data_IF_800138476697
#
_entry.id   IF_800138476697
#
_cell.length_a   1.000
_cell.length_b   1.000
_cell.length_c   1.000
_cell.angle_alpha   90.00
_cell.angle_beta   90.00
_cell.angle_gamma   90.00
#
_symmetry.space_group_name_H-M   'P 1'
#
loop_
_entity.id
_entity.type
_entity.pdbx_description
1 polymer ?
#
# COMPACT_ATOMS: atom_id res chain seq x y z
N UNK A 1 6.05 -3.71 22.36
CA UNK A 1 4.99 -2.91 21.96
C UNK A 1 5.93 -2.69 19.99
N UNK A 2 6.66 -2.50 19.72
CA UNK A 2 6.97 -1.83 19.00
C UNK A 2 7.69 -2.67 17.66
N UNK A 3 8.27 -3.77 18.23
CA UNK A 3 8.34 -4.96 17.07
C UNK A 3 6.50 -5.74 16.72
N UNK A 4 6.03 -5.51 17.55
CA UNK A 4 4.78 -6.03 16.77
C UNK A 4 4.13 -5.28 15.93
N UNK A 5 4.22 -3.84 16.30
CA UNK A 5 3.77 -2.40 15.44
C UNK A 5 4.55 -2.67 14.37
N UNK A 6 5.85 -2.99 13.92
CA UNK A 6 6.71 -3.79 12.86
C UNK A 6 5.88 -4.44 11.85
N UNK A 7 5.30 -5.07 12.58
CA UNK A 7 4.89 -6.67 11.93
C UNK A 7 3.47 -6.27 10.70
N UNK A 8 2.57 -4.96 11.09
CA UNK A 8 1.76 -4.64 10.20
C UNK A 8 2.45 -3.89 8.90
N UNK A 9 3.24 -2.86 9.21
CA UNK A 9 3.85 -2.45 7.39
C UNK A 9 4.55 -3.79 6.83
N UNK A 10 5.17 -4.99 7.47
CA UNK A 10 5.75 -6.02 6.93
C UNK A 10 5.21 -6.68 6.30
N UNK A 11 3.76 -6.89 6.63
CA UNK A 11 2.55 -7.75 6.18
C UNK A 11 1.92 -7.27 4.80
N UNK A 12 1.97 -5.52 5.02
CA UNK A 12 1.51 -4.68 3.94
C UNK A 12 2.58 -5.19 2.69
N UNK A 13 3.78 -5.29 3.01
CA UNK A 13 5.26 -5.32 2.17
C UNK A 13 4.55 -6.82 1.56
N UNK A 14 4.60 -7.89 2.23
CA UNK A 14 4.56 -9.31 1.55
C UNK A 14 3.17 -8.84 0.51
N UNK A 15 2.12 -8.01 0.72
CA UNK A 15 1.00 -8.51 -0.33
C UNK A 15 1.08 -7.36 -1.19
N UNK A 16 2.14 -6.34 -1.38
CA UNK A 16 1.84 -5.87 -1.95
C UNK A 16 3.27 -6.08 -3.95
N UNK A 17 3.86 -7.25 -2.77
CA UNK A 17 5.22 -8.46 -3.42
C UNK A 17 4.27 -8.98 -4.02
N UNK A 18 3.38 -9.96 -3.52
CA UNK A 18 2.32 -10.82 -4.07
C UNK A 18 1.22 -10.20 -5.35
N UNK A 19 1.04 -8.93 -5.08
CA UNK A 19 0.19 -8.62 -6.13
C UNK A 19 1.15 -7.58 -7.37
N UNK A 20 2.83 -7.35 -7.09
CA UNK A 20 3.15 -7.08 -8.00
C UNK A 20 3.97 -8.51 -8.89
N UNK A 21 3.92 -9.75 -7.99
CA UNK A 21 4.47 -11.27 -8.52
C UNK A 21 2.66 -11.19 -9.64
N UNK A 22 1.64 -11.14 -9.39
CA UNK A 22 0.10 -11.68 -9.96
C UNK A 22 0.23 -10.76 -11.23
N UNK A 23 0.59 -9.32 -10.57
CA UNK A 23 0.72 -8.13 -12.29
C UNK A 23 1.93 -8.83 -12.95
N UNK A 24 3.05 -9.40 -13.02
CA UNK A 24 3.70 -10.04 -13.71
C UNK A 24 3.65 -10.87 -13.90
N UNK A 25 2.61 -11.82 -14.24
CA UNK A 25 2.19 -13.05 -14.47
C UNK A 25 0.61 -12.99 -15.31
N UNK A 26 0.57 -11.49 -15.34
CA UNK A 26 -0.36 -11.53 -16.24
C UNK A 26 -2.19 -11.93 -15.70
N UNK A 27 -1.97 -12.20 -14.13
CA UNK A 27 -3.45 -12.58 -14.03
C UNK A 27 -4.01 -11.44 -12.95
N UNK A 28 -5.33 -11.08 -12.94
CA UNK A 28 -6.06 -10.10 -12.43
C UNK A 28 -5.97 -10.57 -10.97
N UNK A 29 -4.69 -10.36 -9.96
CA UNK A 29 -4.99 -10.45 -8.75
C UNK A 29 -6.37 -9.87 -8.30
N UNK A 30 -7.33 -9.07 -8.69
CA UNK A 30 -8.39 -9.02 -8.32
C UNK A 30 -9.71 -9.77 -8.48
N UNK A 31 -10.42 -10.18 -7.14
CA UNK A 31 -11.80 -11.03 -7.78
C UNK A 31 -12.54 -10.31 -8.45
N UNK A 32 -12.62 -11.43 -9.57
CA UNK A 32 -13.80 -10.62 -10.56
C UNK A 32 -15.04 -10.45 -10.23
N UNK A 33 -15.57 -9.24 -11.00
CA UNK A 33 -16.91 -9.10 -10.26
C UNK A 33 -17.23 -8.38 -9.23
N UNK A 34 -16.37 -8.24 -8.48
CA UNK A 34 -15.94 -7.55 -6.76
C UNK A 34 -15.33 -6.08 -6.86
N UNK A 35 -15.71 -4.98 -6.08
CA UNK A 35 -14.95 -3.88 -6.67
C UNK A 35 -14.51 -3.12 -8.32
N UNK A 36 -15.13 -3.98 -9.42
CA UNK A 36 -14.61 -4.03 -10.38
C UNK A 36 -12.72 -3.53 -10.94
N UNK A 37 -11.92 -3.96 -10.38
CA UNK A 37 -10.84 -3.73 -10.45
C UNK A 37 -10.58 -4.16 -11.87
N UNK A 38 -11.51 -5.02 -12.75
CA UNK A 38 -10.96 -5.42 -14.29
C UNK A 38 -11.11 -4.27 -15.02
N UNK A 39 -11.68 -2.88 -14.56
CA UNK A 39 -11.61 -1.66 -15.06
C UNK A 39 -10.51 -0.79 -14.44
N UNK A 40 -9.99 -1.00 -13.54
CA UNK A 40 -9.47 -0.32 -12.83
C UNK A 40 -7.62 -0.75 -13.76
N UNK A 41 -7.24 -2.06 -14.29
CA UNK A 41 -6.69 -2.71 -15.25
C UNK A 41 -6.38 -2.14 -16.35
N UNK A 42 -7.67 -1.73 -17.34
CA UNK A 42 -7.67 -0.91 -18.44
C UNK A 42 -7.67 0.65 -17.93
N UNK A 43 -7.57 1.23 -16.73
CA UNK A 43 -7.58 2.70 -17.21
C UNK A 43 -5.71 2.84 -16.50
N UNK A 44 -5.19 2.02 -15.74
CA UNK A 44 -3.79 2.56 -15.24
C UNK A 44 -2.83 1.49 -16.56
N UNK A 45 -1.96 1.54 -16.81
CA UNK A 45 -1.36 0.71 -17.47
C UNK A 45 0.06 0.21 -16.72
N UNK A 46 0.03 -0.76 -17.21
CA UNK A 46 0.56 -1.84 -16.22
C UNK A 46 1.28 -1.58 -15.88
N UNK A 47 2.89 -0.45 -16.32
CA UNK A 47 4.22 -0.12 -15.99
C UNK A 47 3.83 0.79 -15.16
N UNK A 48 3.26 1.49 -14.75
CA UNK A 48 2.80 2.48 -13.62
C UNK A 48 2.03 1.77 -12.22
N UNK A 49 1.11 0.89 -12.86
CA UNK A 49 0.68 0.24 -11.31
C UNK A 49 1.90 -1.19 -10.44
N UNK A 50 3.07 -1.60 -11.88
CA UNK A 50 3.90 -2.12 -11.61
C UNK A 50 4.96 -1.31 -10.38
N UNK A 51 5.00 -0.62 -11.27
CA UNK A 51 6.09 0.93 -10.85
C UNK A 51 5.69 1.43 -8.51
N UNK A 52 4.43 1.33 -8.96
CA UNK A 52 3.90 1.71 -7.80
C UNK A 52 3.78 0.92 -6.66
N UNK A 53 3.43 -0.24 -7.17
CA UNK A 53 3.35 -1.80 -6.26
C UNK A 53 4.69 -1.78 -5.63
N UNK A 54 5.87 -1.65 -6.71
CA UNK A 54 7.23 -1.95 -5.98
C UNK A 54 7.32 -1.02 -5.17
N UNK A 55 7.36 0.20 -5.37
CA UNK A 55 7.69 1.32 -4.45
C UNK A 55 6.49 1.36 -3.47
N UNK A 56 5.62 0.73 -3.44
CA UNK A 56 4.94 0.69 -1.93
C UNK A 56 5.58 -0.28 -1.16
N UNK A 57 5.58 -1.60 -1.74
CA UNK A 57 6.50 -2.73 -1.14
C UNK A 57 7.80 -2.52 -0.54
N UNK A 58 8.30 -1.75 -1.17
CA UNK A 58 10.01 -1.48 -0.48
C UNK A 58 9.21 -0.18 0.40
N UNK A 59 8.75 0.90 -0.08
CA UNK A 59 8.67 1.67 1.43
C UNK A 59 8.02 1.13 2.69
N UNK A 60 7.25 0.17 2.35
CA UNK A 60 6.31 -0.82 3.75
C UNK A 60 7.56 -1.80 4.40
N UNK A 61 8.32 -2.57 3.78
CA UNK A 61 9.51 -2.75 4.04
C UNK A 61 10.63 -1.90 4.85
N UNK A 62 10.87 -0.52 4.38
CA UNK A 62 11.84 -0.17 5.18
C UNK A 62 10.97 0.50 6.18
N UNK A 63 9.87 1.09 6.23
CA UNK A 63 8.96 1.49 7.47
C UNK A 63 9.31 0.98 8.75
N UNK A 64 8.91 -1.10 8.26
CA UNK A 64 8.80 -2.02 9.40
C UNK A 64 10.32 -2.02 9.92
N UNK A 65 11.02 -2.11 9.20
CA UNK A 65 12.49 -2.01 9.31
C UNK A 65 13.23 -0.85 10.44
N UNK A 66 12.71 0.41 10.03
CA UNK A 66 12.54 1.90 10.64
C UNK A 66 11.92 1.68 12.41
N UNK A 67 10.29 0.91 11.97
CA UNK A 67 9.61 0.76 13.37
C UNK A 67 10.37 -0.07 14.17
N UNK A 68 11.26 -0.89 13.59
CA UNK A 68 11.90 -2.15 14.58
C UNK A 68 13.02 -1.90 14.96
N UNK A 69 13.85 -1.01 14.19
CA UNK A 69 14.90 0.23 15.17
C UNK A 69 14.61 1.46 15.91
N UNK A 70 13.32 1.21 15.92
CA UNK A 70 13.05 2.66 17.12
C UNK A 70 12.95 3.78 16.16
N UNK A 71 13.30 4.21 15.36
CA UNK A 71 13.24 5.55 14.76
C UNK A 71 11.52 5.66 13.81
N UNK A 72 10.63 6.02 15.27
CA UNK A 72 9.69 6.22 14.82
C UNK A 72 9.54 7.68 13.87
N UNK A 73 10.08 8.83 13.95
CA UNK A 73 10.09 10.08 12.88
C UNK A 73 10.13 9.32 11.47
N UNK A 74 11.30 8.98 11.21
CA UNK A 74 11.19 8.76 10.19
C UNK A 74 10.25 7.92 9.02
N UNK A 75 9.59 6.85 10.04
CA UNK A 75 9.03 6.05 9.74
C UNK A 75 7.33 7.08 9.78
N UNK A 76 6.95 8.16 10.28
CA UNK A 76 5.63 8.79 10.04
C UNK A 76 5.98 9.39 9.26
N UNK A 77 6.71 10.23 8.77
CA UNK A 77 7.51 10.76 7.33
C UNK A 77 7.06 10.26 6.24
N UNK A 78 7.67 9.42 6.14
CA UNK A 78 7.34 8.11 5.09
C UNK A 78 5.70 7.30 4.68
N UNK A 79 4.66 7.54 5.85
CA UNK A 79 3.69 6.81 5.84
C UNK A 79 2.74 8.23 5.63
N UNK A 80 3.08 9.41 5.97
CA UNK A 80 2.54 11.05 5.56
C UNK A 80 2.62 10.55 4.03
N UNK A 81 3.77 10.47 3.55
CA UNK A 81 3.73 10.88 2.07
C UNK A 81 3.41 9.89 0.94
N UNK A 82 3.49 8.50 1.92
CA UNK A 82 2.48 7.31 1.46
C UNK A 82 0.73 7.28 1.06
N UNK A 83 0.58 8.05 2.27
CA UNK A 83 -1.09 8.70 2.32
C UNK A 83 -1.26 9.88 1.35
N UNK A 84 -0.34 10.77 1.37
CA UNK A 84 -0.91 11.50 -0.48
C UNK A 84 -0.64 11.32 -1.13
N UNK A 85 -0.10 10.13 -1.38
CA UNK A 85 -0.19 9.36 -2.60
C UNK A 85 -1.33 8.44 -2.93
N UNK A 86 -1.65 7.87 -1.64
CA UNK A 86 -2.68 7.13 -1.43
C UNK A 86 -4.27 7.45 -1.75
N UNK A 87 -4.42 8.94 -1.09
CA UNK A 87 -5.66 9.88 -1.53
C UNK A 87 -5.39 10.30 -2.46
N UNK A 88 -4.54 9.99 -3.59
CA UNK A 88 -4.66 10.27 -5.20
C UNK A 88 -5.19 9.27 -6.02
N UNK A 89 -4.57 8.17 -5.38
CA UNK A 89 -5.28 7.32 -5.67
C UNK A 89 -6.69 6.82 -5.57
N UNK A 90 -6.99 6.76 -4.43
CA UNK A 90 -8.40 6.90 -3.93
C UNK A 90 -9.45 7.97 -4.46
N UNK A 91 -8.70 9.18 -4.87
CA UNK A 91 -9.50 9.96 -5.74
C UNK A 91 -9.84 9.55 -7.42
N UNK A 92 -8.44 8.96 -8.01
CA UNK A 92 -8.35 8.06 -9.17
C UNK A 92 -9.49 7.06 -9.25
N UNK A 93 -10.06 6.04 -8.05
CA UNK A 93 -10.84 4.96 -8.18
C UNK A 93 -12.06 5.29 -8.43
N UNK A 94 -12.55 6.53 -6.97
CA UNK A 94 -13.52 6.87 -7.03
C UNK A 94 -14.38 7.33 -8.55
N UNK A 95 -13.56 8.53 -9.10
CA UNK A 95 -13.50 8.69 -10.57
C UNK A 95 -13.68 8.42 -11.46
N UNK A 96 -13.59 6.97 -11.52
CA UNK A 96 -13.48 5.94 -12.94
C UNK A 96 -14.71 4.96 -12.23
N UNK A 97 -15.20 4.32 -10.92
CA UNK A 97 -15.78 3.31 -10.25
C UNK A 97 -14.98 2.40 -10.12
N UNK A 98 -14.07 2.28 -10.13
CA UNK A 98 -12.76 1.02 -10.21
C UNK A 98 -12.12 1.02 -8.84
N UNK A 99 -11.76 0.05 -7.80
CA UNK A 99 -11.56 0.04 -6.59
C UNK A 99 -10.11 -0.96 -6.88
N UNK A 100 -9.48 -0.88 -6.30
CA UNK A 100 -8.40 -2.20 -5.91
C UNK A 100 -8.17 -2.08 -4.55
N UNK A 101 -8.57 -3.28 -4.42
CA UNK A 101 -8.89 -3.70 -3.20
C UNK A 101 -7.30 -3.73 -2.44
N UNK A 102 -5.86 -4.31 -2.83
CA UNK A 102 -4.63 -4.42 -2.24
C UNK A 102 -4.58 -2.91 -2.29
N UNK A 103 -5.01 -1.53 -2.90
CA UNK A 103 -4.35 -0.31 -3.14
C UNK A 103 -4.71 0.58 -1.70
N UNK A 104 -6.59 -0.25 -1.53
CA UNK A 104 -6.81 0.46 -0.40
C UNK A 104 -6.48 -0.61 0.81
N UNK A 105 -6.19 -1.47 0.91
CA UNK A 105 -5.75 -2.45 2.09
C UNK A 105 -4.33 -1.52 2.31
N UNK A 106 -3.51 -1.15 1.03
CA UNK A 106 -2.02 -0.33 1.88
C UNK A 106 -1.95 0.82 2.42
N UNK A 107 -3.42 1.68 1.89
CA UNK A 107 -3.78 3.26 2.43
C UNK A 107 -4.05 2.86 3.43
N UNK A 108 -5.08 1.76 4.11
CA UNK A 108 -5.47 1.19 5.65
C UNK A 108 -4.22 1.35 6.15
N UNK A 109 -3.35 0.39 6.03
CA UNK A 109 -2.38 -0.06 6.74
C UNK A 109 -1.48 1.18 6.96
N UNK A 110 -1.16 2.32 5.94
CA UNK A 110 -0.34 3.82 6.32
C UNK A 110 -0.89 4.29 7.27
N UNK A 111 -2.28 4.54 6.86
CA UNK A 111 -2.99 5.12 7.60
C UNK A 111 -2.84 4.85 9.55
N UNK A 112 -3.34 3.29 9.87
CA UNK A 112 -3.07 2.99 10.94
C UNK A 112 -1.47 2.50 11.61
N UNK A 113 -0.80 2.56 10.86
CA UNK A 113 0.83 2.83 11.45
C UNK A 113 1.18 4.19 11.26
N UNK A 114 0.68 5.27 10.72
CA UNK A 114 0.81 6.62 11.50
C UNK A 114 -0.10 6.78 12.29
N UNK A 115 -1.46 6.62 12.61
CA UNK A 115 -1.84 6.76 13.67
C UNK A 115 -1.80 6.77 15.10
N UNK A 116 -1.26 5.06 14.93
CA UNK A 116 -0.39 4.41 16.25
C UNK A 116 0.92 5.15 16.33
N UNK A 117 1.67 5.43 15.65
CA UNK A 117 2.93 6.49 15.83
C UNK A 117 2.65 7.42 16.37
N UNK A 118 1.58 8.46 15.79
CA UNK A 118 1.20 9.41 16.42
C UNK A 118 0.51 9.55 18.03
N UNK A 119 0.17 8.67 18.26
CA UNK A 119 -0.63 8.07 19.49
C UNK A 119 0.59 7.56 20.31
N UNK A 120 1.51 6.98 20.17
CA UNK A 120 2.49 6.32 20.84
C UNK A 120 4.14 7.36 21.12
N UNK A 121 3.93 8.69 20.26
CA UNK A 121 5.54 9.40 20.58
C UNK A 121 4.34 10.64 21.51
#
# INVERSE_FOLDING_TARGET
>A
MQQLLALVPAFGSALMIYYTYQNMKRVNACLPGIFHCEIFNFIVPRRTRLAVAIGAATALAIMALLIAMNYAEPALALSIVGIAIGLYGLALQVKHGAYCMYCITTDAILFITAAIIVTNV
#
